data_IF_529743942403
#
_entry.id   IF_529743942403
#
_cell.length_a   1.000
_cell.length_b   1.000
_cell.length_c   1.000
_cell.angle_alpha   90.00
_cell.angle_beta   90.00
_cell.angle_gamma   90.00
#
_symmetry.space_group_name_H-M   'P 1'
#
loop_
_entity.id
_entity.type
_entity.pdbx_description
1 polymer ?
#
# COMPACT_ATOMS: atom_id res chain seq x y z
N UNK A 1 -15.21 2.07 -1.33
CA UNK A 1 -14.72 1.96 -2.67
C UNK A 1 -16.46 2.16 -2.90
N UNK A 2 -16.22 3.26 -4.67
CA UNK A 2 -17.84 3.63 -5.11
C UNK A 2 -18.81 2.65 -4.75
N UNK A 3 -19.71 3.40 -4.00
CA UNK A 3 -20.91 3.07 -3.18
C UNK A 3 -21.62 1.85 -4.08
N UNK A 4 -21.36 0.72 -4.32
CA UNK A 4 -22.13 -0.50 -4.71
C UNK A 4 -22.22 -0.90 -3.53
N UNK A 5 -21.77 -1.48 -2.48
CA UNK A 5 -21.85 -1.86 -1.05
C UNK A 5 -22.98 -1.18 0.05
N UNK A 6 -24.29 -1.23 -0.17
CA UNK A 6 -25.20 -0.37 0.89
C UNK A 6 -25.19 -0.90 2.46
N UNK A 7 -24.02 -1.50 2.70
CA UNK A 7 -23.68 -2.33 3.69
C UNK A 7 -22.47 -1.88 4.83
N UNK A 8 -22.02 -1.32 5.59
CA UNK A 8 -21.02 -0.40 6.41
C UNK A 8 -20.10 -1.52 6.61
N UNK A 9 -18.56 -1.47 6.25
CA UNK A 9 -18.13 -2.44 6.39
C UNK A 9 -17.79 -2.34 8.04
N UNK A 10 -17.68 -3.79 8.92
CA UNK A 10 -17.84 -3.21 10.40
C UNK A 10 -15.63 -3.35 10.30
N UNK A 11 -14.90 -2.56 11.00
CA UNK A 11 -13.02 -2.66 11.06
C UNK A 11 -13.33 -2.78 12.86
N UNK A 12 -12.37 -4.12 12.88
CA UNK A 12 -11.83 -4.27 13.95
C UNK A 12 -11.38 -3.72 14.61
N UNK A 13 -10.90 -3.25 15.78
CA UNK A 13 -10.07 -2.23 16.54
C UNK A 13 -8.47 -3.54 16.61
N UNK A 14 -7.55 -2.42 15.50
CA UNK A 14 -6.18 -2.98 15.50
C UNK A 14 -4.95 -2.01 15.85
N UNK A 15 -3.91 -2.09 15.40
CA UNK A 15 -2.81 -1.10 15.91
C UNK A 15 -1.95 -1.11 14.23
N UNK A 16 -1.88 0.37 13.68
CA UNK A 16 -0.86 0.21 12.55
C UNK A 16 0.74 1.24 12.23
N UNK A 17 1.45 0.57 11.77
CA UNK A 17 2.73 1.24 12.11
C UNK A 17 2.62 2.86 11.56
N UNK A 18 3.00 3.90 12.27
CA UNK A 18 3.09 4.97 12.23
C UNK A 18 3.29 5.40 10.92
N UNK A 19 4.14 4.67 9.68
CA UNK A 19 4.80 5.21 8.70
C UNK A 19 5.01 3.75 7.95
N UNK A 20 5.21 3.63 6.96
CA UNK A 20 5.65 2.98 6.07
C UNK A 20 7.12 1.95 6.52
N UNK A 21 7.33 0.67 6.04
CA UNK A 21 8.84 0.27 6.85
C UNK A 21 10.00 0.71 5.96
N UNK A 22 10.68 0.93 6.71
CA UNK A 22 12.14 1.66 6.44
C UNK A 22 13.20 0.86 5.53
N UNK A 23 14.15 1.45 4.55
CA UNK A 23 15.36 0.70 4.38
C UNK A 23 16.48 -0.07 4.94
N UNK A 24 16.04 1.01 6.40
CA UNK A 24 17.18 0.51 7.73
C UNK A 24 16.84 -0.49 8.46
N UNK A 25 15.01 -0.69 8.42
CA UNK A 25 14.56 -1.65 9.35
C UNK A 25 14.47 -2.98 8.27
N UNK A 26 14.53 -2.83 7.06
CA UNK A 26 14.40 -4.22 6.22
C UNK A 26 15.46 -4.36 6.15
N UNK A 27 16.47 -3.70 6.27
CA UNK A 27 17.64 -4.19 6.17
C UNK A 27 18.18 -4.86 7.93
N UNK A 28 17.62 -4.40 8.86
CA UNK A 28 17.74 -4.82 9.95
C UNK A 28 17.34 -6.63 9.60
N UNK A 29 16.29 -6.94 9.39
CA UNK A 29 14.97 -7.65 8.97
C UNK A 29 15.93 -8.84 8.41
N UNK A 30 16.36 -8.26 7.31
CA UNK A 30 17.29 -9.17 6.25
C UNK A 30 19.08 -9.56 6.84
N UNK A 31 19.23 -9.06 7.81
CA UNK A 31 20.52 -9.41 8.72
C UNK A 31 19.98 -10.96 9.56
N UNK A 32 18.55 -10.44 10.16
CA UNK A 32 18.14 -11.84 10.90
C UNK A 32 17.53 -12.64 10.34
N UNK A 33 16.83 -12.69 9.17
CA UNK A 33 16.35 -13.57 8.25
C UNK A 33 16.98 -13.50 6.88
N UNK A 34 18.47 -14.23 6.13
CA UNK A 34 19.09 -13.44 5.49
C UNK A 34 18.76 -14.51 4.24
N UNK A 35 18.07 -15.63 4.37
CA UNK A 35 17.08 -16.37 3.46
C UNK A 35 16.30 -15.43 2.70
N UNK A 36 15.90 -14.08 3.27
CA UNK A 36 14.96 -13.51 2.81
C UNK A 36 15.86 -12.22 1.67
N UNK A 37 17.45 -12.49 1.59
CA UNK A 37 17.76 -11.57 0.98
C UNK A 37 17.56 -11.86 -0.66
N UNK A 38 17.86 -10.87 -1.64
CA UNK A 38 18.03 -10.62 -3.01
C UNK A 38 18.83 -11.98 -3.54
N UNK A 39 19.83 -12.13 -3.28
CA UNK A 39 20.45 -13.37 -3.64
C UNK A 39 19.59 -15.13 -3.18
N UNK A 40 19.16 -14.57 -2.21
CA UNK A 40 18.84 -16.21 -1.59
C UNK A 40 17.21 -16.30 -1.88
N UNK A 41 16.61 -15.09 -1.94
CA UNK A 41 15.13 -15.39 -2.19
C UNK A 41 14.78 -16.43 -3.56
N UNK A 42 13.72 -17.29 -3.24
CA UNK A 42 13.08 -18.23 -4.55
C UNK A 42 12.13 -17.59 -5.36
N UNK A 43 12.70 -17.57 -6.50
CA UNK A 43 11.88 -16.65 -7.67
C UNK A 43 10.40 -16.91 -7.66
N UNK A 44 9.82 -17.93 -6.81
CA UNK A 44 7.91 -18.39 -6.64
C UNK A 44 7.72 -16.91 -5.74
N UNK A 45 8.90 -16.67 -4.93
CA UNK A 45 8.51 -15.69 -3.74
C UNK A 45 9.16 -14.11 -4.23
N UNK A 46 9.33 -13.87 -5.43
CA UNK A 46 9.86 -12.34 -5.60
C UNK A 46 10.08 -12.47 -7.44
N UNK A 47 9.86 -11.73 -8.01
CA UNK A 47 10.37 -11.61 -9.40
C UNK A 47 12.24 -10.56 -9.57
N UNK A 48 12.62 -10.67 -10.44
CA UNK A 48 13.70 -10.03 -10.94
C UNK A 48 13.94 -9.05 -10.11
N UNK A 49 13.11 -7.88 -10.10
CA UNK A 49 13.14 -6.85 -9.61
C UNK A 49 13.05 -6.56 -7.89
N UNK A 50 13.26 -7.92 -7.25
CA UNK A 50 13.58 -7.39 -5.64
C UNK A 50 14.79 -6.92 -5.03
N UNK A 51 14.56 -5.86 -4.70
CA UNK A 51 15.54 -4.79 -3.95
C UNK A 51 16.59 -4.69 -5.35
N UNK A 52 16.23 -4.63 -6.14
CA UNK A 52 17.22 -4.37 -7.63
C UNK A 52 17.67 -2.73 -7.26
N UNK A 53 17.34 -1.56 -6.83
CA UNK A 53 17.54 -0.47 -6.21
C UNK A 53 18.91 -0.58 -4.96
N UNK A 54 18.92 -1.89 -4.40
CA UNK A 54 20.25 -1.90 -3.43
C UNK A 54 21.79 -2.40 -4.06
N UNK A 55 22.46 -2.03 -3.44
CA UNK A 55 23.68 -2.17 -3.92
C UNK A 55 23.97 -3.81 -3.57
N UNK A 56 23.80 -4.25 -2.73
CA UNK A 56 24.05 -5.98 -2.28
C UNK A 56 22.99 -6.32 -1.61
N UNK A 57 22.78 -7.20 -0.85
CA UNK A 57 21.72 -7.91 0.05
C UNK A 57 21.47 -7.42 1.48
N UNK A 58 22.73 -6.86 1.84
CA UNK A 58 22.94 -6.11 2.94
C UNK A 58 23.28 -5.05 3.00
N UNK A 59 23.12 -4.39 1.82
CA UNK A 59 23.45 -2.54 1.31
C UNK A 59 22.25 -1.96 0.83
N UNK A 60 22.05 -0.90 0.97
CA UNK A 60 20.74 -0.43 0.17
C UNK A 60 21.46 0.71 -0.61
N UNK A 61 23.18 1.07 0.11
CA UNK A 61 23.67 2.12 -0.98
C UNK A 61 23.41 3.28 -0.08
N UNK A 62 24.21 3.88 -1.17
CA UNK A 62 24.37 5.44 -0.93
C UNK A 62 23.51 6.78 -1.45
N UNK A 63 22.55 6.20 -2.08
CA UNK A 63 21.51 7.05 -2.92
C UNK A 63 20.00 6.78 -2.59
N UNK A 64 20.42 5.25 -1.59
CA UNK A 64 19.05 5.22 -0.74
C UNK A 64 18.83 5.45 0.59
N UNK A 65 17.87 6.53 1.16
CA UNK A 65 18.16 7.02 2.25
C UNK A 65 17.39 5.70 3.33
N UNK A 66 18.16 5.63 4.21
CA UNK A 66 18.13 5.08 5.37
C UNK A 66 16.66 4.88 6.02
N UNK A 67 16.24 6.00 5.89
CA UNK A 67 14.65 6.37 6.99
C UNK A 67 13.66 6.63 5.46
N UNK A 68 13.83 6.34 3.80
CA UNK A 68 13.04 6.27 2.87
C UNK A 68 12.65 4.95 3.04
N UNK A 69 10.98 4.78 2.48
CA UNK A 69 10.35 3.46 2.65
C UNK A 69 11.31 2.45 1.83
N UNK A 70 10.97 1.25 2.45
CA UNK A 70 11.79 0.31 1.64
C UNK A 70 11.00 0.16 0.24
N UNK A 71 11.12 -0.26 -0.79
CA UNK A 71 10.49 -0.44 -2.08
C UNK A 71 10.90 -2.20 -2.78
N UNK A 72 10.39 -2.03 -4.15
CA UNK A 72 10.95 -3.72 -4.71
C UNK A 72 10.73 -4.62 -4.02
N UNK A 73 9.93 -4.66 -3.07
CA UNK A 73 9.53 -5.86 -1.86
C UNK A 73 8.11 -6.29 -2.51
N UNK A 74 8.29 -7.79 -2.63
CA UNK A 74 7.27 -8.73 -3.14
C UNK A 74 6.38 -8.68 -1.86
N UNK A 75 4.87 -9.15 -1.89
CA UNK A 75 3.77 -9.53 -1.29
C UNK A 75 4.43 -10.48 0.27
N UNK A 76 5.16 -11.22 -0.27
CA UNK A 76 5.68 -12.56 0.64
C UNK A 76 6.91 -12.00 1.33
N UNK A 77 7.28 -11.29 0.77
CA UNK A 77 8.51 -10.37 1.66
C UNK A 77 7.81 -9.29 2.93
N UNK A 78 7.24 -8.76 2.37
CA UNK A 78 6.25 -8.07 3.42
C UNK A 78 5.75 -8.62 4.72
N UNK A 79 4.73 -9.30 3.99
CA UNK A 79 4.32 -10.41 4.93
C UNK A 79 5.51 -11.05 5.69
N UNK A 80 6.13 -11.94 5.51
CA UNK A 80 6.98 -12.68 6.71
C UNK A 80 7.44 -11.43 7.41
N UNK A 81 8.15 -10.13 7.09
CA UNK A 81 8.57 -8.88 7.89
C UNK A 81 7.78 -8.91 8.54
N UNK A 82 6.21 -8.51 8.63
CA UNK A 82 5.38 -8.03 9.56
C UNK A 82 5.14 -9.54 10.21
N UNK A 83 5.24 -10.44 9.78
CA UNK A 83 4.71 -11.78 10.51
C UNK A 83 6.32 -11.82 11.69
N UNK A 84 7.73 -11.72 11.37
CA UNK A 84 8.24 -11.66 12.26
C UNK A 84 8.81 -10.21 13.00
N UNK A 85 8.18 -9.55 13.22
CA UNK A 85 7.94 -8.23 14.14
C UNK A 85 6.11 -8.77 15.06
N UNK A 86 5.87 -9.87 14.92
CA UNK A 86 4.74 -10.10 15.69
C UNK A 86 3.26 -9.85 15.06
N UNK A 87 3.35 -9.14 13.92
CA UNK A 87 1.97 -8.72 13.37
C UNK A 87 1.80 -9.28 12.10
N UNK A 88 0.89 -8.53 10.91
CA UNK A 88 0.80 -8.72 9.82
C UNK A 88 0.63 -7.51 9.01
N UNK A 89 0.59 -7.58 7.15
CA UNK A 89 -0.21 -6.81 6.95
C UNK A 89 -1.52 -6.29 7.32
N UNK A 90 -1.85 -5.11 7.31
CA UNK A 90 -3.42 -4.59 6.84
C UNK A 90 -4.01 -5.33 5.73
N UNK A 91 -5.48 -5.71 6.38
CA UNK A 91 -6.12 -5.19 5.08
C UNK A 91 -6.77 -4.56 4.41
N UNK A 92 -7.24 -4.35 3.33
CA UNK A 92 -7.72 -3.40 2.41
C UNK A 92 -8.77 -2.25 3.44
N UNK A 93 -9.26 -3.05 3.81
CA UNK A 93 -10.63 -1.73 4.62
C UNK A 93 -9.85 -1.24 5.53
N UNK A 94 -9.37 -2.12 6.74
CA UNK A 94 -8.41 -1.34 7.18
C UNK A 94 -7.11 -0.10 6.95
N UNK A 95 -6.53 -0.18 6.21
CA UNK A 95 -5.78 0.82 5.37
C UNK A 95 -6.79 2.12 4.91
N UNK A 96 -7.58 1.63 4.10
CA UNK A 96 -8.40 3.04 3.60
C UNK A 96 -9.74 3.45 4.75
N UNK A 97 -9.71 2.35 6.33
CA UNK A 97 -10.36 3.25 7.53
C UNK A 97 -9.48 4.10 7.78
N UNK A 98 -7.80 3.90 8.22
CA UNK A 98 -7.10 4.74 8.28
C UNK A 98 -6.56 6.05 7.64
N UNK A 99 -6.65 5.23 6.01
CA UNK A 99 -6.55 6.30 4.82
C UNK A 99 -7.28 7.27 4.41
N UNK A 100 -9.02 7.83 5.15
CA UNK A 100 -9.95 8.37 4.88
C UNK A 100 -9.08 9.79 5.71
N UNK A 101 -8.86 9.57 6.95
CA UNK A 101 -8.93 10.46 7.91
C UNK A 101 -7.80 11.73 7.52
N UNK A 102 -8.19 12.77 7.62
CA UNK A 102 -7.14 13.90 7.73
C UNK A 102 -6.64 14.50 9.19
N UNK A 103 -5.92 15.77 9.20
CA UNK A 103 -4.97 16.07 10.78
C UNK A 103 -5.86 16.14 11.73
N UNK A 104 -7.84 16.04 11.54
CA UNK A 104 -8.58 16.84 12.47
C UNK A 104 -9.95 15.98 12.07
N UNK A 105 -10.44 15.12 11.40
CA UNK A 105 -11.31 14.64 11.11
C UNK A 105 -11.09 13.21 10.77
N UNK A 106 -11.80 12.04 11.37
CA UNK A 106 -11.73 10.76 11.12
C UNK A 106 -11.91 10.19 9.77
N UNK A 107 -12.92 10.75 9.01
CA UNK A 107 -13.82 11.13 7.86
C UNK A 107 -13.90 12.38 7.13
N UNK A 108 -12.55 12.56 6.07
CA UNK A 108 -12.48 13.40 5.59
C UNK A 108 -12.63 13.48 3.81
N UNK A 109 -13.66 12.61 3.48
CA UNK A 109 -13.58 12.28 1.99
C UNK A 109 -14.62 13.25 1.66
N UNK A 110 -15.10 14.07 2.14
CA UNK A 110 -15.98 15.15 1.28
C UNK A 110 -15.32 16.26 1.64
N UNK A 111 -14.37 16.49 2.15
CA UNK A 111 -13.62 17.70 2.04
C UNK A 111 -12.65 17.73 0.64
N UNK A 112 -12.72 18.38 -0.40
CA UNK A 112 -12.30 19.01 -1.80
C UNK A 112 -10.50 19.53 -1.46
N UNK A 113 -10.40 20.02 -0.41
CA UNK A 113 -8.69 20.01 0.22
C UNK A 113 -7.64 19.12 0.28
N UNK A 114 -8.83 18.33 0.61
CA UNK A 114 -8.26 16.56 1.13
C UNK A 114 -7.87 15.80 -0.19
N UNK A 115 -8.98 15.45 -0.76
CA UNK A 115 -8.85 14.73 -2.01
C UNK A 115 -8.06 15.70 -3.31
N UNK A 116 -7.67 16.77 -3.25
CA UNK A 116 -6.92 17.56 -4.26
C UNK A 116 -5.18 17.25 -3.89
N UNK A 117 -5.26 17.21 -2.34
CA UNK A 117 -3.54 16.71 -1.66
C UNK A 117 -3.71 15.31 -2.27
N UNK A 118 -4.41 14.25 -2.01
CA UNK A 118 -4.59 12.94 -2.62
C UNK A 118 -4.17 12.83 -3.98
N UNK A 119 -4.70 13.65 -4.80
CA UNK A 119 -4.69 13.94 -6.31
C UNK A 119 -3.14 14.36 -6.18
N UNK A 120 -2.84 15.41 -5.87
CA UNK A 120 -1.35 16.18 -6.10
C UNK A 120 -0.30 15.34 -5.85
N UNK A 121 -0.58 14.06 -4.77
CA UNK A 121 0.76 12.80 -4.81
C UNK A 121 1.03 11.99 -6.06
N UNK A 122 -0.15 11.58 -6.92
CA UNK A 122 -0.19 10.89 -7.66
C UNK A 122 0.59 11.75 -9.21
N UNK A 123 0.97 13.14 -9.31
CA UNK A 123 1.57 13.47 -10.29
C UNK A 123 2.65 13.62 -9.79
N UNK A 124 3.11 13.76 -8.42
CA UNK A 124 4.83 13.69 -8.38
C UNK A 124 5.36 12.24 -8.93
N UNK A 125 6.31 12.24 -9.26
CA UNK A 125 7.59 11.61 -9.97
C UNK A 125 8.13 10.75 -8.82
N UNK A 126 8.74 10.10 -8.59
CA UNK A 126 10.13 9.38 -7.11
C UNK A 126 9.97 9.77 -6.28
N UNK A 127 8.61 10.13 -5.59
CA UNK A 127 7.93 10.32 -3.98
C UNK A 127 8.55 8.83 -3.20
N UNK A 128 8.81 7.84 -3.58
CA UNK A 128 9.81 7.17 -2.88
C UNK A 128 10.73 7.31 -2.06
N UNK A 129 11.85 8.37 -3.08
CA UNK A 129 12.93 8.36 -2.26
C UNK A 129 13.12 9.47 -1.40
N UNK A 130 11.91 10.38 -0.83
CA UNK A 130 11.73 10.88 0.47
C UNK A 130 11.77 10.17 1.75
N UNK A 131 12.04 10.57 2.61
CA UNK A 131 12.06 10.15 4.24
C UNK A 131 10.11 10.28 4.66
N UNK A 132 10.36 8.96 5.42
CA UNK A 132 8.89 8.74 5.86
C UNK A 132 8.92 9.82 7.10
N UNK A 133 7.32 9.85 7.57
CA UNK A 133 6.92 11.21 8.39
C UNK A 133 6.72 12.54 7.76
N UNK A 134 7.31 12.59 6.35
CA UNK A 134 7.06 14.07 6.01
C UNK A 134 6.03 14.79 5.10
N UNK A 135 4.71 13.65 5.55
CA UNK A 135 3.58 14.30 5.07
C UNK A 135 2.98 14.44 6.20
N UNK A 136 1.20 14.97 6.21
CA UNK A 136 0.93 15.43 7.63
C UNK A 136 0.80 14.25 8.22
N UNK A 137 0.12 14.35 9.67
CA UNK A 137 0.06 13.10 10.37
C UNK A 137 -1.17 13.34 10.61
N UNK A 138 -2.10 12.00 10.04
CA UNK A 138 -3.69 11.95 10.33
C UNK A 138 -4.06 12.20 11.89
N UNK A 139 -5.51 11.65 11.80
CA UNK A 139 -6.00 12.06 13.45
C UNK A 139 -6.01 11.15 14.32
N UNK A 140 -5.40 9.31 13.19
CA UNK A 140 -4.97 7.98 13.86
C UNK A 140 -3.27 8.35 14.39
N UNK A 141 -2.37 9.69 14.36
CA UNK A 141 -1.53 10.06 14.50
C UNK A 141 -0.51 9.10 13.15
N UNK A 142 -1.16 8.08 12.17
CA UNK A 142 -0.49 8.40 11.31
C UNK A 142 0.16 9.12 10.02
N UNK A 143 1.32 8.45 9.61
CA UNK A 143 1.52 9.06 8.49
C UNK A 143 1.89 8.97 7.00
N UNK A 144 2.32 9.25 6.03
CA UNK A 144 2.32 8.83 4.65
C UNK A 144 1.25 7.89 4.22
N UNK A 145 -0.01 8.15 5.04
CA UNK A 145 -1.02 7.47 4.06
C UNK A 145 -1.30 7.52 2.57
N UNK A 146 -1.07 8.34 2.08
CA UNK A 146 -0.98 9.27 0.60
C UNK A 146 0.36 10.02 0.86
N UNK A 147 0.67 9.67 -0.40
CA UNK A 147 2.13 10.02 -0.98
C UNK A 147 3.32 8.92 -1.36
N UNK A 148 4.03 9.08 -0.30
CA UNK A 148 5.15 8.06 -0.45
C UNK A 148 5.36 6.93 -1.62
N UNK A 149 4.82 6.16 -1.43
CA UNK A 149 4.74 4.43 -1.84
C UNK A 149 3.09 4.57 -1.83
N UNK A 150 2.97 3.63 -2.87
CA UNK A 150 1.70 2.53 -2.70
C UNK A 150 2.17 1.16 -1.65
N UNK A 151 1.05 0.76 -0.98
CA UNK A 151 1.60 -0.30 0.15
C UNK A 151 0.55 -1.81 -0.19
N UNK A 152 1.09 -2.75 0.08
CA UNK A 152 1.11 -4.46 0.20
C UNK A 152 -0.12 -3.78 0.88
N UNK A 153 -1.49 -4.93 0.81
CA UNK A 153 -2.17 -5.67 1.93
C UNK A 153 -2.52 -6.76 1.74
N UNK A 154 -3.06 -7.47 3.14
CA UNK A 154 -2.83 -8.94 2.92
C UNK A 154 -3.89 -9.44 2.06
N UNK A 155 -5.39 -8.85 1.52
CA UNK A 155 -6.11 -9.35 0.61
C UNK A 155 -6.34 -8.48 -0.66
N UNK A 156 -4.65 -7.91 -1.11
CA UNK A 156 -4.95 -7.19 -2.29
C UNK A 156 -5.36 -8.03 -3.47
N UNK A 157 -5.98 -8.74 -3.58
CA UNK A 157 -6.36 -10.08 -4.48
C UNK A 157 -7.91 -10.21 -4.22
N UNK A 158 -8.60 -9.75 -3.49
CA UNK A 158 -9.35 -10.45 -3.50
C UNK A 158 -10.69 -9.49 -4.12
N UNK A 159 -10.25 -8.80 -4.67
CA UNK A 159 -10.97 -8.09 -5.91
C UNK A 159 -11.12 -9.27 -7.21
N UNK A 160 -10.16 -10.34 -7.49
CA UNK A 160 -10.51 -11.59 -7.90
C UNK A 160 -11.14 -12.09 -7.88
N UNK A 161 -11.64 -12.66 -6.28
CA UNK A 161 -12.67 -13.13 -5.92
C UNK A 161 -14.14 -13.46 -5.77
N UNK A 162 -14.22 -11.76 -5.81
CA UNK A 162 -15.72 -11.17 -5.72
C UNK A 162 -15.93 -11.22 -7.42
N UNK A 163 -14.91 -11.33 -8.06
CA UNK A 163 -15.70 -10.93 -9.74
C UNK A 163 -16.14 -12.71 -10.52
N UNK A 164 -15.72 -13.28 -9.38
CA UNK A 164 -15.68 -14.87 -10.01
C UNK A 164 -17.73 -15.48 -9.76
N UNK A 165 -18.33 -14.55 -9.10
CA UNK A 165 -19.60 -14.48 -9.52
C UNK A 165 -20.09 -14.61 -10.72
N UNK A 166 -20.60 -15.52 -11.73
CA UNK A 166 -20.57 -14.88 -12.92
C UNK A 166 -22.21 -14.90 -13.81
N UNK A 167 -22.54 -13.54 -13.05
CA UNK A 167 -24.02 -13.25 -13.17
C UNK A 167 -23.97 -11.86 -13.34
N UNK A 168 -22.98 -10.83 -12.83
CA UNK A 168 -22.85 -9.57 -13.41
C UNK A 168 -21.47 -9.17 -14.62
N UNK A 169 -22.30 -9.44 -15.83
CA UNK A 169 -20.80 -8.97 -16.74
C UNK A 169 -21.15 -7.94 -16.78
N UNK A 170 -21.87 -7.00 -16.65
CA UNK A 170 -22.25 -5.79 -17.25
C UNK A 170 -21.35 -4.32 -15.72
N UNK A 171 -21.25 -5.12 -14.84
CA UNK A 171 -20.37 -4.19 -13.43
C UNK A 171 -18.80 -3.91 -13.99
N UNK A 172 -18.55 -5.45 -13.65
CA UNK A 172 -17.06 -5.24 -14.09
C UNK A 172 -16.48 -4.89 -16.01
N UNK A 173 -16.88 -4.84 -16.74
CA UNK A 173 -16.71 -4.25 -17.93
C UNK A 173 -16.58 -2.29 -17.69
N UNK A 174 -17.29 -2.11 -16.73
CA UNK A 174 -17.51 -0.96 -16.39
C UNK A 174 -16.50 -0.10 -15.32
N UNK A 175 -15.47 -1.16 -14.78
CA UNK A 175 -15.07 -0.65 -14.12
C UNK A 175 -13.26 -1.26 -14.24
N UNK A 176 -13.18 -1.80 -15.59
CA UNK A 176 -11.55 -2.05 -15.58
C UNK A 176 -11.69 -1.37 -17.22
N UNK A 177 -12.46 -0.40 -17.97
CA UNK A 177 -13.00 0.19 -18.86
C UNK A 177 -12.90 1.52 -18.36
N UNK A 178 -11.61 2.84 -19.24
CA UNK A 178 -11.75 3.48 -17.94
C UNK A 178 -12.36 4.97 -18.42
N UNK A 179 -13.71 4.12 -19.02
CA UNK A 179 -14.78 5.38 -18.50
C UNK A 179 -15.63 5.33 -17.86
N UNK A 180 -15.14 4.78 -16.37
CA UNK A 180 -15.16 5.67 -15.29
C UNK A 180 -14.77 6.94 -14.97
N UNK A 181 -13.55 6.79 -15.51
CA UNK A 181 -12.66 7.96 -15.24
C UNK A 181 -12.69 9.08 -16.05
N UNK A 182 -13.89 9.21 -17.07
CA UNK A 182 -13.56 10.17 -18.20
C UNK A 182 -14.79 11.12 -17.45
N UNK A 183 -15.94 10.97 -16.88
CA UNK A 183 -17.03 11.74 -16.13
C UNK A 183 -16.87 11.66 -14.66
N UNK A 184 -15.05 11.22 -14.22
CA UNK A 184 -15.63 11.48 -12.31
C UNK A 184 -14.80 13.06 -12.28
N UNK A 185 -16.11 13.77 -11.84
CA UNK A 185 -16.92 14.94 -11.18
C UNK A 185 -16.17 15.20 -9.75
N UNK A 186 -16.01 13.81 -9.21
CA UNK A 186 -15.48 13.39 -7.75
C UNK A 186 -14.20 12.69 -7.43
N UNK A 187 -13.09 14.19 -7.16
CA UNK A 187 -11.72 13.38 -7.18
C UNK A 187 -11.32 12.30 -5.89
N UNK A 188 -12.73 12.34 -5.45
CA UNK A 188 -12.50 11.23 -4.18
C UNK A 188 -12.49 9.35 -4.84
N UNK A 189 -13.80 9.29 -5.35
CA UNK A 189 -14.40 8.01 -6.25
C UNK A 189 -13.20 8.42 -7.20
N UNK A 190 -12.20 8.99 -7.83
CA UNK A 190 -11.03 8.56 -8.70
C UNK A 190 -9.96 8.40 -7.99
N UNK A 191 -9.45 8.77 -6.94
CA UNK A 191 -8.74 8.35 -5.90
C UNK A 191 -8.64 6.71 -5.70
N UNK A 192 -9.89 6.64 -5.20
CA UNK A 192 -10.32 5.27 -4.65
C UNK A 192 -10.15 4.00 -5.97
N UNK A 193 -10.90 4.42 -6.93
CA UNK A 193 -11.13 4.02 -7.99
C UNK A 193 -8.57 3.67 -8.73
N UNK A 194 -8.36 4.46 -8.40
CA UNK A 194 -6.67 4.66 -8.53
C UNK A 194 -6.05 3.12 -7.93
N UNK A 195 -6.47 3.28 -6.70
CA UNK A 195 -6.09 2.61 -5.53
C UNK A 195 -6.62 1.09 -5.87
N UNK A 196 -7.37 0.93 -5.68
CA UNK A 196 -8.36 -0.65 -6.32
C UNK A 196 -7.61 -0.95 -7.75
N UNK A 197 -7.47 0.02 -8.06
CA UNK A 197 -7.22 -0.53 -9.98
C UNK A 197 -5.59 -0.98 -9.87
N UNK A 198 -4.97 -0.51 -8.56
CA UNK A 198 -3.42 -0.89 -8.57
C UNK A 198 -3.38 -1.84 -8.34
N UNK A 199 -4.11 -1.94 -6.94
CA UNK A 199 -4.33 -3.53 -6.20
C UNK A 199 -4.73 -4.35 -6.87
N UNK A 200 -5.35 -4.39 -7.89
CA UNK A 200 -5.96 -5.38 -8.95
C UNK A 200 -5.37 -5.93 -10.29
N UNK A 201 -3.88 -5.05 -10.41
CA UNK A 201 -2.77 -5.59 -11.14
C UNK A 201 -1.55 -5.89 -10.67
N UNK A 202 -1.67 -6.00 -9.23
CA UNK A 202 -0.39 -6.88 -8.63
C UNK A 202 -0.58 -8.47 -8.82
N UNK A 203 0.41 -8.84 -8.53
CA UNK A 203 0.83 -10.53 -8.92
C UNK A 203 1.56 -10.74 -7.11
N UNK A 204 1.28 -11.44 -6.08
CA UNK A 204 2.15 -11.77 -5.06
C UNK A 204 3.78 -11.38 -5.16
N UNK A 205 4.47 -12.17 -6.34
CA UNK A 205 5.71 -11.98 -6.49
C UNK A 205 6.02 -10.96 -7.20
N UNK A 206 5.31 -9.94 -7.26
CA UNK A 206 5.79 -8.00 -8.42
C UNK A 206 6.12 -7.45 -7.46
N UNK A 207 7.67 -6.76 -7.90
CA UNK A 207 8.20 -6.04 -6.95
C UNK A 207 8.81 -4.88 -8.19
N UNK A 208 7.65 -3.47 -7.45
CA UNK A 208 8.16 -2.18 -8.10
C UNK A 208 8.34 -0.88 -7.06
N UNK A 209 9.01 0.33 -8.04
CA UNK A 209 10.04 1.21 -7.39
C UNK A 209 9.17 2.07 -6.23
N UNK A 210 7.75 1.66 -6.51
CA UNK A 210 6.75 2.71 -5.73
C UNK A 210 5.80 1.99 -4.87
N UNK A 211 6.27 0.44 -4.83
CA UNK A 211 5.20 -0.18 -4.00
C UNK A 211 6.15 -0.42 -2.71
N UNK A 212 5.61 -0.47 -1.37
CA UNK A 212 6.05 -0.99 -0.17
C UNK A 212 5.44 -1.27 0.57
N UNK A 213 4.92 -1.45 1.92
CA UNK A 213 4.24 -1.89 2.89
C UNK A 213 4.19 -1.07 4.38
N UNK A 214 3.73 -1.30 5.26
CA UNK A 214 3.60 -1.14 7.01
C UNK A 214 2.89 -2.19 7.21
N UNK A 215 3.21 -2.71 8.31
CA UNK A 215 2.53 -3.70 9.47
C UNK A 215 1.41 -2.98 10.51
N UNK A 216 0.55 -3.79 10.59
CA UNK A 216 -1.11 -4.07 11.43
C UNK A 216 -0.38 -5.17 12.37
N UNK A 217 -1.35 -5.01 13.65
CA UNK A 217 -1.34 -6.09 14.58
C UNK A 217 -2.54 -5.72 15.18
N UNK A 218 -3.07 -6.93 15.61
CA UNK A 218 -4.53 -7.00 16.09
C UNK A 218 -4.43 -6.79 17.62
N UNK A 219 -5.27 -5.68 18.22
CA UNK A 219 -5.56 -5.46 19.26
C UNK A 219 -6.20 -6.79 20.36
N UNK A 220 -5.68 -7.17 21.05
CA UNK A 220 -5.65 -8.54 22.38
C UNK A 220 -7.12 -7.52 22.95
#
# INVERSE_FOLDING_TARGET
YGATTKKPVEVKSFYIDTHPVTNAEFLAFLKKYPENSRSRIKGIFADKSYLAQWESDFNYGKTNLSNAPVTNVSWFAAKKYCECQGGRLPTMDEWEYVAMADEKRIDARTKESFNRYIMSWYEKPNTYANPVGKTFKNYWGVYDMHGLVWEWTSDFNSIFLSGESRKDKDTDNNLFCGSGSVNATDLMNYAAFMRYAFRGSLKAKYTTKNLGFRCAQDKK
#
